data_IF_334502879012
#
_entry.id   IF_334502879012
#
_cell.length_a   1.000
_cell.length_b   1.000
_cell.length_c   1.000
_cell.angle_alpha   90.00
_cell.angle_beta   90.00
_cell.angle_gamma   90.00
#
_symmetry.space_group_name_H-M   'P 1'
#
loop_
_entity.id
_entity.type
_entity.pdbx_description
1 polymer ?
#
# COMPACT_ATOMS: atom_id res chain seq x y z
N UNK A 1 7.51 28.54 7.20
CA UNK A 1 6.78 27.71 5.73
C UNK A 1 5.52 27.29 6.50
N UNK A 2 4.01 27.48 6.07
CA UNK A 2 3.24 27.04 6.16
C UNK A 2 3.02 25.49 6.00
N UNK A 3 2.50 25.08 7.40
CA UNK A 3 2.49 23.11 7.20
C UNK A 3 1.93 22.98 5.96
N UNK A 4 2.59 22.31 5.13
CA UNK A 4 1.74 21.46 3.62
C UNK A 4 0.73 20.99 4.10
N UNK A 5 -0.44 21.39 4.06
CA UNK A 5 -1.89 20.27 4.77
C UNK A 5 -2.09 19.73 3.41
N UNK A 6 -1.54 18.12 3.65
CA UNK A 6 -1.66 17.02 2.82
C UNK A 6 -2.82 16.49 2.66
N UNK A 7 -3.72 16.55 1.49
CA UNK A 7 -4.94 15.95 1.33
C UNK A 7 -5.09 14.75 0.84
N UNK A 8 -5.61 13.82 0.92
CA UNK A 8 -5.34 12.25 1.06
C UNK A 8 -5.51 11.51 -0.54
N UNK A 9 -6.11 12.75 -1.24
CA UNK A 9 -6.24 12.07 -2.81
C UNK A 9 -4.57 12.49 -3.31
N UNK A 10 -4.05 13.72 -2.99
CA UNK A 10 -2.64 13.77 -2.84
C UNK A 10 -1.89 12.94 -2.55
N UNK A 11 -1.76 12.81 -1.59
CA UNK A 11 -1.18 11.56 -0.39
C UNK A 11 -1.09 10.36 -1.63
N UNK A 12 -2.49 10.19 -1.67
CA UNK A 12 -2.34 8.47 -2.76
C UNK A 12 -1.84 8.64 -4.06
N UNK A 13 -2.30 9.74 -4.50
CA UNK A 13 -1.32 9.72 -5.91
C UNK A 13 0.17 10.47 -6.06
N UNK A 14 0.57 10.79 -4.94
CA UNK A 14 2.17 10.95 -4.01
C UNK A 14 2.83 9.37 -3.78
N UNK A 15 1.93 8.31 -3.83
CA UNK A 15 2.43 6.67 -3.76
C UNK A 15 2.45 6.08 -4.46
N UNK A 16 1.85 6.25 -5.83
CA UNK A 16 1.87 5.64 -7.33
C UNK A 16 3.25 5.69 -7.86
N UNK A 17 3.59 4.29 -7.81
CA UNK A 17 4.61 3.59 -8.92
C UNK A 17 5.64 3.58 -7.31
N UNK A 18 5.31 3.67 -6.07
CA UNK A 18 6.18 3.12 -4.93
C UNK A 18 5.75 1.58 -4.11
N UNK A 19 6.61 1.75 -3.56
CA UNK A 19 6.09 0.14 -2.86
C UNK A 19 5.36 1.13 -1.37
N UNK A 20 4.15 -0.11 -1.34
CA UNK A 20 3.45 0.61 -0.01
C UNK A 20 2.72 -0.69 1.00
N UNK A 21 2.63 -0.42 1.89
CA UNK A 21 2.00 -1.35 2.82
C UNK A 21 -0.04 -1.13 2.76
N UNK A 22 -0.42 -2.20 2.83
CA UNK A 22 -1.70 -1.32 2.78
C UNK A 22 -2.25 -2.49 3.81
N UNK A 23 -3.16 -2.38 4.99
CA UNK A 23 -3.52 -3.00 5.90
C UNK A 23 -5.35 -3.28 6.04
N UNK A 24 -5.22 -4.34 5.92
CA UNK A 24 -6.95 -4.50 5.38
C UNK A 24 -7.57 -3.97 7.15
N UNK A 25 -8.45 -3.83 7.14
CA UNK A 25 -9.55 -4.13 8.48
C UNK A 25 -9.56 -5.13 9.16
N UNK A 26 -9.42 -6.70 8.98
CA UNK A 26 -9.39 -7.30 9.22
C UNK A 26 -7.85 -8.00 9.83
N UNK A 27 -6.82 -7.42 9.29
CA UNK A 27 -5.46 -7.54 9.54
C UNK A 27 -4.25 -7.97 9.40
N UNK A 28 -4.75 -8.20 8.20
CA UNK A 28 -4.28 -8.21 6.80
C UNK A 28 -3.34 -7.69 6.37
N UNK A 29 -1.77 -7.63 6.18
CA UNK A 29 -1.04 -6.35 5.05
C UNK A 29 -0.84 -7.03 3.73
N UNK A 30 -1.05 -6.41 2.99
CA UNK A 30 -0.32 -6.13 1.76
C UNK A 30 0.82 -5.40 1.38
N UNK A 31 1.75 -6.07 0.65
CA UNK A 31 3.09 -5.22 0.87
C UNK A 31 3.42 -5.25 -0.92
N UNK A 32 3.07 -4.36 -1.36
CA UNK A 32 3.75 -4.23 -2.85
C UNK A 32 3.66 -2.82 -3.67
N UNK A 33 4.00 -2.89 -4.99
CA UNK A 33 4.31 -1.52 -5.67
C UNK A 33 2.94 -0.82 -6.30
N UNK A 34 2.52 0.40 -5.93
CA UNK A 34 0.91 0.89 -5.80
C UNK A 34 1.44 1.05 -7.40
N UNK A 35 0.59 0.54 -8.45
CA UNK A 35 0.34 0.82 -9.66
C UNK A 35 -0.86 1.91 -9.94
N UNK A 36 -1.59 1.58 -9.67
CA UNK A 36 -2.98 2.91 -9.40
C UNK A 36 -3.94 2.63 -8.58
N UNK A 37 -4.47 4.42 -8.34
CA UNK A 37 -5.52 4.21 -7.88
C UNK A 37 -6.81 5.19 -8.38
N UNK A 38 -8.36 4.66 -7.83
CA UNK A 38 -8.99 5.54 -8.29
C UNK A 38 -10.05 6.53 -7.23
N UNK A 39 -10.99 6.74 -7.69
CA UNK A 39 -11.85 7.94 -7.13
C UNK A 39 -12.07 7.15 -5.89
N UNK A 40 -12.64 5.74 -5.56
CA UNK A 40 -12.71 5.59 -4.63
C UNK A 40 -11.66 4.62 -3.64
N UNK A 41 -10.43 5.43 -3.85
CA UNK A 41 -9.38 4.54 -3.39
C UNK A 41 -9.46 3.14 -3.22
N UNK A 42 -10.09 2.50 -4.30
CA UNK A 42 -9.49 1.21 -4.38
C UNK A 42 -8.13 1.14 -5.09
N UNK A 43 -7.29 -0.07 -4.99
CA UNK A 43 -5.60 0.57 -5.01
C UNK A 43 -5.46 -1.05 -5.85
N UNK A 44 -4.52 -0.31 -6.90
CA UNK A 44 -3.87 -1.77 -7.93
C UNK A 44 -2.41 -2.14 -7.23
N UNK A 45 -2.61 -3.26 -7.10
CA UNK A 45 -0.89 -3.30 -6.22
C UNK A 45 0.32 -4.48 -7.28
N UNK A 46 1.00 -4.06 -7.92
CA UNK A 46 2.27 -5.19 -8.54
C UNK A 46 2.93 -5.82 -7.35
N UNK A 47 2.97 -7.27 -7.38
CA UNK A 47 4.45 -7.52 -6.81
C UNK A 47 4.09 -8.04 -5.18
N UNK A 48 2.82 -8.06 -5.08
CA UNK A 48 2.21 -8.01 -3.73
C UNK A 48 2.57 -9.49 -2.94
N UNK A 49 3.22 -9.30 -2.06
CA UNK A 49 3.18 -10.27 -0.88
C UNK A 49 1.91 -10.03 0.13
N UNK A 50 1.69 -11.03 0.57
CA UNK A 50 0.86 -11.39 2.03
C UNK A 50 1.22 -11.51 3.12
N UNK A 51 1.07 -10.35 4.16
CA UNK A 51 1.29 -10.76 5.39
C UNK A 51 0.56 -10.88 6.36
N UNK A 52 0.57 -12.11 6.87
CA UNK A 52 -0.78 -12.83 8.10
C UNK A 52 -0.13 -12.49 9.69
N UNK A 53 -0.36 -11.75 10.50
CA UNK A 53 0.29 -11.67 11.41
C UNK A 53 1.87 -11.26 11.95
N UNK A 54 2.04 -10.32 10.62
CA UNK A 54 3.44 -10.06 10.73
C UNK A 54 4.02 -11.54 9.73
N UNK A 55 3.78 -12.52 9.31
CA UNK A 55 4.39 -13.14 8.93
C UNK A 55 4.31 -13.21 7.60
N UNK A 56 5.16 -13.83 6.79
CA UNK A 56 5.04 -13.52 5.39
C UNK A 56 3.88 -15.03 4.53
N UNK A 57 3.01 -14.91 4.47
CA UNK A 57 2.14 -16.20 3.95
C UNK A 57 1.68 -16.21 2.64
N UNK A 58 2.45 -15.41 1.42
CA UNK A 58 2.64 -15.99 0.35
C UNK A 58 2.96 -14.90 -1.09
N UNK A 59 2.95 -14.80 -2.16
CA UNK A 59 2.88 -13.96 -2.97
C UNK A 59 1.83 -14.37 -4.15
N UNK A 60 1.38 -12.94 -3.83
CA UNK A 60 -0.42 -13.04 -5.12
C UNK A 60 0.11 -12.47 -6.36
N UNK A 61 1.62 -11.86 -6.50
CA UNK A 61 1.51 -10.92 -7.96
C UNK A 61 0.58 -10.08 -7.92
N UNK A 62 0.08 -9.69 -8.88
CA UNK A 62 -1.18 -8.55 -9.37
C UNK A 62 -2.58 -8.31 -8.35
N UNK A 63 -3.14 -7.21 -7.52
CA UNK A 63 -3.98 -7.37 -7.06
C UNK A 63 -4.62 -6.65 -6.47
N UNK A 64 -6.10 -6.26 -6.90
CA UNK A 64 -6.93 -5.19 -6.51
C UNK A 64 -7.74 -5.36 -5.14
N UNK A 65 -6.91 -3.89 -4.67
CA UNK A 65 -8.05 -4.24 -3.10
C UNK A 65 -9.13 -3.16 -3.39
N UNK A 66 -10.07 -3.74 -2.76
CA UNK A 66 -11.39 -2.70 -2.52
C UNK A 66 -11.29 -1.57 -1.72
N UNK A 67 -11.85 -0.30 -1.82
CA UNK A 67 -11.58 0.63 -0.92
C UNK A 67 -12.21 0.12 0.85
N UNK A 68 -13.30 -0.68 0.82
CA UNK A 68 -14.30 -0.53 1.60
C UNK A 68 -13.74 -1.43 2.97
N UNK A 69 -12.61 -2.59 2.85
CA UNK A 69 -12.02 -3.10 2.95
C UNK A 69 -10.54 -2.34 3.66
N UNK A 70 -10.02 -1.30 3.52
CA UNK A 70 -8.47 -0.60 3.42
C UNK A 70 -8.77 -0.27 5.01
N UNK A 71 -8.17 -0.37 6.10
CA UNK A 71 -7.76 0.53 6.81
C UNK A 71 -6.30 1.73 7.21
N UNK A 72 -5.73 1.18 6.65
CA UNK A 72 -4.78 2.69 6.39
C UNK A 72 -3.79 2.06 4.92
N UNK A 73 -3.16 3.10 4.18
CA UNK A 73 -2.48 2.85 3.03
C UNK A 73 -0.77 3.41 3.71
N UNK A 74 0.27 3.45 3.59
CA UNK A 74 1.36 4.00 4.08
C UNK A 74 2.47 3.73 3.11
N UNK A 75 3.71 4.54 2.58
CA UNK A 75 4.40 4.07 1.49
C UNK A 75 5.62 3.63 2.88
N UNK A 76 6.42 2.68 2.38
CA UNK A 76 7.79 1.67 2.45
C UNK A 76 8.93 2.70 2.22
N UNK A 77 9.53 2.41 3.23
CA UNK A 77 10.84 3.26 3.39
C UNK A 77 11.95 2.67 2.26
N UNK A 78 13.00 3.24 1.53
CA UNK A 78 14.18 2.52 0.86
C UNK A 78 14.57 1.76 2.20
N UNK A 79 14.72 1.53 3.04
CA UNK A 79 15.64 1.66 3.93
C UNK A 79 14.38 -0.07 4.40
N UNK A 80 13.14 0.36 4.57
CA UNK A 80 12.69 -1.32 4.79
C UNK A 80 12.82 -1.79 3.51
N UNK A 81 12.86 -1.47 1.99
CA UNK A 81 12.59 -2.10 0.74
C UNK A 81 14.07 -3.24 1.00
N UNK A 82 15.24 -2.48 1.16
CA UNK A 82 16.73 -3.20 1.17
C UNK A 82 16.55 -4.23 2.07
N UNK A 83 15.95 -4.09 3.54
CA UNK A 83 15.95 -4.91 4.30
C UNK A 83 15.25 -6.35 3.74
N UNK A 84 14.62 -6.61 2.91
CA UNK A 84 13.99 -7.44 2.49
C UNK A 84 14.54 -8.34 1.05
N UNK A 85 15.97 -7.54 0.71
CA UNK A 85 16.29 -7.99 -0.44
C UNK A 85 17.61 -8.93 -0.37
#
# INVERSE_FOLDING_TARGET
MSGLILNPKPFLAGLTGKAVVARLKWGMEYRGVLMSVDSYMNLQLADTEEFINGEPAGNLGEVLIRCNNVLFVRGLRDDEVALKA
#
